data_IF_513287880393
#
_entry.id   IF_513287880393
#
_cell.length_a   1.000
_cell.length_b   1.000
_cell.length_c   1.000
_cell.angle_alpha   90.00
_cell.angle_beta   90.00
_cell.angle_gamma   90.00
#
_symmetry.space_group_name_H-M   'P 1'
#
loop_
_entity.id
_entity.type
_entity.pdbx_description
1 polymer ?
#
# COMPACT_ATOMS: atom_id res chain seq x y z
N UNK A 1 12.59 9.33 12.07
CA UNK A 1 13.29 8.43 10.53
C UNK A 1 12.38 8.23 9.88
N UNK A 2 12.40 8.60 8.46
CA UNK A 2 11.43 8.24 7.92
C UNK A 2 11.63 7.03 7.04
N UNK A 3 10.35 6.30 7.01
CA UNK A 3 10.29 4.96 6.45
C UNK A 3 10.62 5.31 4.92
N UNK A 4 10.77 4.19 4.13
CA UNK A 4 10.98 3.80 3.23
C UNK A 4 10.23 2.54 2.74
N UNK A 5 9.95 2.23 1.52
CA UNK A 5 9.23 1.11 0.62
C UNK A 5 10.60 1.26 -0.76
N UNK A 6 11.15 -0.05 -0.87
CA UNK A 6 12.15 -0.66 -1.73
C UNK A 6 11.40 -1.32 -2.65
N UNK A 7 11.45 -1.32 -4.24
CA UNK A 7 11.05 -2.06 -4.72
C UNK A 7 12.32 -2.78 -6.20
N UNK A 8 12.66 -3.98 -5.89
CA UNK A 8 13.42 -4.17 -7.12
C UNK A 8 13.18 -4.56 -8.33
N UNK A 9 13.40 -3.74 -9.19
CA UNK A 9 13.16 -3.62 -11.20
C UNK A 9 14.25 -3.64 -12.06
N UNK A 10 14.06 -4.72 -12.60
CA UNK A 10 15.58 -5.11 -13.72
C UNK A 10 17.16 -4.60 -12.71
N UNK A 11 17.15 -5.54 -11.71
CA UNK A 11 18.46 -5.03 -11.23
C UNK A 11 18.57 -3.15 -10.78
N UNK A 12 17.66 -3.00 -10.75
CA UNK A 12 17.56 -1.36 -10.11
C UNK A 12 16.31 -1.43 -8.71
N UNK A 13 17.11 -0.78 -7.30
CA UNK A 13 16.26 -0.24 -6.50
C UNK A 13 15.17 0.91 -6.96
N UNK A 14 13.86 0.44 -7.03
CA UNK A 14 13.02 1.97 -6.59
C UNK A 14 12.36 2.09 -5.72
N UNK A 15 13.31 3.24 -4.73
CA UNK A 15 12.77 3.97 -3.21
C UNK A 15 11.65 4.67 -3.05
N UNK A 16 10.59 4.61 -2.47
CA UNK A 16 9.34 5.31 -2.76
C UNK A 16 9.46 5.92 -1.06
N UNK A 17 8.95 6.90 -0.36
CA UNK A 17 8.98 7.55 0.54
C UNK A 17 7.43 6.71 1.07
N UNK A 18 7.22 6.25 2.77
CA UNK A 18 6.09 5.96 2.82
C UNK A 18 5.00 6.63 2.82
N UNK A 19 5.01 7.89 3.10
CA UNK A 19 4.17 8.68 2.99
C UNK A 19 3.41 8.66 1.02
N UNK A 20 4.37 8.50 0.74
CA UNK A 20 3.72 8.43 -0.96
C UNK A 20 3.06 7.00 -1.44
N UNK A 21 3.74 5.84 -0.91
CA UNK A 21 3.18 4.54 -1.03
C UNK A 21 2.14 4.63 -0.26
N UNK A 22 1.61 4.94 0.99
CA UNK A 22 0.76 5.11 1.95
C UNK A 22 -0.61 6.06 0.83
N UNK A 23 -0.27 7.27 0.85
CA UNK A 23 -1.04 7.70 -0.36
C UNK A 23 -1.55 7.29 -1.62
N UNK A 24 -0.73 6.50 -2.76
CA UNK A 24 -1.04 5.67 -3.75
C UNK A 24 -1.91 4.66 -3.13
N UNK A 25 -1.88 3.82 -1.88
CA UNK A 25 -2.56 2.74 -1.58
C UNK A 25 -4.39 3.33 -1.09
N UNK A 26 -3.49 4.40 -0.34
CA UNK A 26 -5.14 4.86 -0.28
C UNK A 26 -5.86 5.38 -1.04
N UNK A 27 -5.62 5.56 -2.36
CA UNK A 27 -6.38 6.58 -3.28
C UNK A 27 -6.93 5.19 -3.77
N UNK A 28 -5.80 3.88 -4.14
CA UNK A 28 -6.48 2.57 -4.25
C UNK A 28 -7.76 2.72 -3.99
N UNK A 29 -7.41 2.12 -2.33
CA UNK A 29 -9.14 2.05 -1.35
C UNK A 29 -10.18 2.46 -1.96
N UNK A 30 -9.99 3.76 -2.41
CA UNK A 30 -10.99 4.82 -2.65
C UNK A 30 -11.67 4.42 -4.38
N UNK A 31 -10.64 3.95 -5.03
CA UNK A 31 -11.42 3.24 -6.00
C UNK A 31 -11.83 2.12 -6.01
N UNK A 32 -10.83 0.93 -5.41
CA UNK A 32 -11.81 -0.55 -5.42
C UNK A 32 -11.30 -0.60 -3.67
N UNK A 33 -11.93 -1.13 -2.95
CA UNK A 33 -10.95 -1.67 -1.32
C UNK A 33 -10.85 -2.77 -1.67
N UNK A 34 -11.82 -3.54 -2.15
CA UNK A 34 -11.54 -5.26 -2.21
C UNK A 34 -10.27 -5.38 -2.90
N UNK A 35 -9.82 -4.73 -4.03
CA UNK A 35 -8.75 -5.16 -5.04
C UNK A 35 -7.61 -4.05 -4.26
N UNK A 36 -7.60 -2.96 -3.44
CA UNK A 36 -6.60 -2.48 -2.72
C UNK A 36 -5.95 -3.30 -1.97
N UNK A 37 -7.05 -3.86 -1.13
CA UNK A 37 -6.60 -4.79 0.40
C UNK A 37 -5.47 -5.92 -0.73
N UNK A 38 -6.15 -6.62 -1.77
CA UNK A 38 -4.86 -7.73 -2.16
C UNK A 38 -3.53 -7.06 -2.99
N UNK A 39 -3.85 -5.76 -3.38
CA UNK A 39 -2.56 -5.01 -3.50
C UNK A 39 -1.46 -4.82 -2.35
N UNK A 40 -2.18 -4.59 -1.73
CA UNK A 40 -1.38 -4.03 -0.31
C UNK A 40 -1.22 -5.53 0.14
N UNK A 41 -1.58 -6.46 0.40
CA UNK A 41 -1.15 -7.83 0.84
C UNK A 41 0.10 -7.92 0.16
N UNK A 42 0.14 -7.64 -1.31
CA UNK A 42 0.96 -8.21 -1.80
C UNK A 42 2.31 -7.83 -2.40
N UNK A 43 2.30 -7.04 -1.50
CA UNK A 43 3.77 -5.48 -1.06
C UNK A 43 3.96 -6.14 0.39
N UNK A 44 3.00 -6.79 1.26
CA UNK A 44 3.71 -7.53 2.14
C UNK A 44 4.12 -8.47 2.47
N UNK A 45 5.32 -8.30 3.78
CA UNK A 45 5.86 -9.83 4.04
C UNK A 45 4.63 -10.94 4.83
N UNK A 46 5.25 -12.42 4.34
CA UNK A 46 3.97 -13.41 5.09
C UNK A 46 3.98 -13.19 5.81
N UNK A 47 4.80 -13.17 6.88
CA UNK A 47 4.87 -12.76 8.29
C UNK A 47 3.91 -11.79 8.56
N UNK A 48 4.01 -10.61 8.05
CA UNK A 48 3.06 -9.18 8.30
C UNK A 48 1.23 -10.12 7.75
N UNK A 49 0.92 -10.57 6.92
CA UNK A 49 -0.28 -11.03 6.30
C UNK A 49 -0.95 -12.35 7.08
N UNK A 50 0.30 -12.92 7.96
CA UNK A 50 -0.53 -14.09 8.74
C UNK A 50 -0.77 -13.25 9.90
N UNK A 51 -0.17 -12.34 10.50
CA UNK A 51 -0.51 -11.51 12.04
C UNK A 51 -2.04 -10.53 11.24
N UNK A 52 -2.24 -10.36 10.41
CA UNK A 52 -3.17 -9.70 10.03
C UNK A 52 -4.52 -9.98 10.05
N UNK A 53 -4.60 -11.21 8.91
CA UNK A 53 -4.90 -12.76 8.97
C UNK A 53 -5.85 -13.39 10.23
N UNK A 54 -4.78 -13.65 11.86
CA UNK A 54 -4.69 -14.21 12.81
C UNK A 54 -4.50 -15.65 11.67
N UNK A 55 -3.70 -15.57 11.06
CA UNK A 55 -3.35 -17.23 10.53
C UNK A 55 -2.29 -17.98 11.48
N UNK A 56 -1.54 -19.42 11.92
CA UNK A 56 -0.80 -19.37 12.02
C UNK A 56 0.50 -19.59 11.47
N UNK A 57 1.38 -18.76 12.25
CA UNK A 57 2.75 -18.37 11.47
C UNK A 57 3.56 -19.58 10.97
N UNK A 58 3.85 -20.36 10.89
CA UNK A 58 4.51 -21.51 10.82
C UNK A 58 5.66 -21.33 10.90
N UNK A 59 6.72 -21.14 11.28
CA UNK A 59 7.96 -20.44 11.19
C UNK A 59 8.54 -19.06 11.07
N UNK A 60 7.42 -18.39 10.27
CA UNK A 60 7.63 -16.96 9.85
C UNK A 60 7.94 -16.53 11.27
N UNK A 61 8.68 -15.30 11.12
CA UNK A 61 8.97 -14.39 12.69
C UNK A 61 9.20 -13.00 11.85
N UNK A 62 9.47 -12.21 12.33
CA UNK A 62 9.60 -10.66 11.89
C UNK A 62 10.51 -9.97 10.99
N UNK A 63 11.79 -10.69 11.12
CA UNK A 63 12.91 -10.89 10.60
C UNK A 63 12.54 -10.71 9.04
N UNK A 64 11.73 -12.45 8.98
CA UNK A 64 11.53 -13.16 7.88
C UNK A 64 10.75 -11.95 6.74
N UNK A 65 11.62 -11.36 5.66
CA UNK A 65 11.18 -10.83 4.94
C UNK A 65 10.71 -11.17 3.78
N UNK A 66 10.35 -12.60 3.11
CA UNK A 66 9.99 -13.54 2.36
C UNK A 66 8.01 -12.72 1.94
N UNK A 67 7.88 -12.40 0.81
CA UNK A 67 7.08 -11.51 0.23
C UNK A 67 5.69 -12.69 0.56
N UNK A 68 5.09 -12.57 0.52
CA UNK A 68 3.31 -12.91 0.35
C UNK A 68 3.06 -13.63 -0.78
N UNK A 69 2.92 -14.47 -1.18
CA UNK A 69 2.67 -14.49 -2.66
C UNK A 69 1.75 -15.61 -2.79
N UNK A 70 0.40 -15.33 -3.62
CA UNK A 70 -0.70 -15.87 -4.56
C UNK A 70 -0.92 -15.37 -5.67
N UNK A 71 -0.25 -16.29 -6.26
CA UNK A 71 -0.34 -15.94 -7.84
C UNK A 71 -1.74 -15.40 -8.78
N UNK A 72 -2.99 -15.95 -7.72
CA UNK A 72 -4.21 -15.06 -8.25
C UNK A 72 -4.36 -14.27 -7.87
N UNK A 73 -3.97 -13.90 -6.76
CA UNK A 73 -4.24 -12.03 -6.04
C UNK A 73 -3.02 -11.13 -6.42
N UNK A 74 -1.73 -11.97 -7.30
CA UNK A 74 -0.95 -11.03 -7.84
C UNK A 74 -1.50 -10.39 -9.32
N UNK A 75 -1.76 -11.62 -9.95
CA UNK A 75 -2.38 -11.43 -11.39
C UNK A 75 -3.47 -10.27 -11.53
N UNK A 76 -4.52 -10.53 -10.54
CA UNK A 76 -5.95 -9.68 -9.93
C UNK A 76 -4.96 -8.18 -9.62
N UNK A 77 -4.22 -7.83 -8.71
CA UNK A 77 -3.38 -6.69 -8.74
C UNK A 77 -2.94 -5.85 -9.40
N UNK A 78 -2.49 -6.62 -10.96
CA UNK A 78 -2.12 -6.04 -11.63
C UNK A 78 -2.91 -6.12 -12.80
N UNK A 79 -3.85 -6.18 -13.04
CA UNK A 79 -5.30 -6.36 -13.52
C UNK A 79 -6.26 -5.38 -13.10
N UNK A 80 -6.21 -4.76 -12.13
CA UNK A 80 -6.74 -3.54 -11.36
C UNK A 80 -5.64 -2.26 -11.79
N UNK A 81 -4.18 -2.12 -11.62
CA UNK A 81 -3.71 -1.62 -11.43
C UNK A 81 -3.66 -0.89 -12.99
N UNK A 82 -3.68 -1.87 -14.24
CA UNK A 82 -3.38 -1.41 -15.47
C UNK A 82 -5.47 -0.90 -15.77
N UNK A 83 -5.96 -1.40 -15.26
CA UNK A 83 -7.39 -1.66 -15.85
C UNK A 83 -7.84 -0.13 -15.37
N UNK A 84 -8.00 0.25 -14.14
CA UNK A 84 -8.64 0.49 -12.68
C UNK A 84 -7.69 1.78 -12.41
N UNK A 85 -6.76 1.52 -11.53
CA UNK A 85 -5.56 2.58 -11.20
C UNK A 85 -5.15 3.48 -11.62
N UNK A 86 -4.58 2.55 -13.11
CA UNK A 86 -3.82 3.81 -13.80
C UNK A 86 -4.70 5.01 -14.52
N UNK A 87 -6.10 4.23 -14.87
CA UNK A 87 -6.74 4.99 -15.83
C UNK A 87 -7.51 5.90 -14.61
N UNK A 88 -7.97 5.95 -13.34
CA UNK A 88 -8.30 6.81 -12.21
C UNK A 88 -7.22 7.54 -12.58
N UNK A 89 -6.23 7.50 -12.25
CA UNK A 89 -4.98 8.70 -11.54
C UNK A 89 -5.08 9.15 -13.07
N UNK A 90 -5.04 9.05 -13.97
CA UNK A 90 -4.91 9.61 -15.66
C UNK A 90 -6.03 11.02 -15.40
N UNK A 91 -7.14 10.56 -15.17
CA UNK A 91 -8.17 11.27 -15.37
C UNK A 91 -8.08 12.23 -13.82
N UNK A 92 -7.82 12.47 -13.14
CA UNK A 92 -7.59 13.30 -12.15
C UNK A 92 -6.77 14.32 -12.39
N UNK A 93 -7.36 15.88 -12.14
CA UNK A 93 -7.25 16.91 -12.67
C UNK A 93 -5.77 17.72 -11.46
N UNK A 94 -6.13 17.66 -10.55
CA UNK A 94 -5.24 17.57 -8.96
C UNK A 94 -4.52 16.89 -8.63
N UNK A 95 -3.24 17.54 -7.92
CA UNK A 95 -2.44 16.14 -7.29
C UNK A 95 -3.17 15.80 -6.56
N UNK A 96 -2.70 14.25 -5.64
CA UNK A 96 -3.48 13.69 -5.27
C UNK A 96 -3.42 14.30 -3.33
N UNK A 97 -2.02 14.55 -2.91
CA UNK A 97 -2.23 15.63 -1.80
C UNK A 97 -2.45 16.46 -1.94
N UNK A 98 -2.60 17.37 -3.05
CA UNK A 98 -3.53 18.55 -2.85
C UNK A 98 -5.04 18.52 -2.21
N UNK A 99 -5.48 17.25 -3.04
CA UNK A 99 -6.98 16.96 -3.34
C UNK A 99 -7.25 16.43 -2.03
N UNK A 100 -6.07 15.85 -0.52
CA UNK A 100 -6.68 15.83 0.07
C UNK A 100 -6.21 16.52 1.21
N UNK A 101 -5.71 17.45 0.89
CA UNK A 101 -5.79 19.08 1.35
C UNK A 101 -4.46 19.02 2.52
N UNK A 102 -3.17 18.51 1.99
CA UNK A 102 -1.58 18.48 1.77
C UNK A 102 -1.44 17.29 2.74
N UNK A 103 -0.47 17.18 3.57
CA UNK A 103 0.29 15.88 4.51
C UNK A 103 -0.96 16.24 5.43
N UNK A 104 -1.09 16.76 6.44
CA UNK A 104 -2.05 17.24 7.20
C UNK A 104 -3.41 16.49 7.43
N UNK A 105 -4.05 17.12 6.25
CA UNK A 105 -5.34 16.63 5.52
C UNK A 105 -5.64 15.43 5.11
N UNK A 106 -4.44 14.65 4.63
CA UNK A 106 -4.15 13.28 4.25
C UNK A 106 -4.50 12.16 5.44
N UNK A 107 -3.40 13.08 6.71
CA UNK A 107 -3.60 12.31 7.86
C UNK A 107 -4.48 12.19 8.13
N UNK A 108 -5.42 13.00 8.74
CA UNK A 108 -6.67 13.32 9.23
C UNK A 108 -7.40 12.22 8.23
N UNK A 109 -8.13 12.18 6.80
CA UNK A 109 -8.53 11.67 6.39
C UNK A 109 -8.18 10.06 6.43
N UNK A 110 -6.78 9.71 6.41
CA UNK A 110 -6.61 8.38 6.76
C UNK A 110 -7.04 7.59 7.88
N UNK A 111 -6.73 8.90 8.99
CA UNK A 111 -7.09 8.35 10.16
C UNK A 111 -8.45 8.19 10.98
N UNK A 112 -9.51 8.88 10.11
CA UNK A 112 -11.03 8.28 9.83
C UNK A 112 -11.53 7.32 9.61
N UNK A 113 -10.97 6.98 8.44
CA UNK A 113 -11.24 5.41 8.17
C UNK A 113 -9.99 4.52 7.47
N UNK A 114 -9.21 3.96 7.84
CA UNK A 114 -7.78 3.39 7.68
C UNK A 114 -8.15 1.88 7.56
N UNK A 115 -9.02 1.43 7.76
CA UNK A 115 -9.66 0.12 7.45
C UNK A 115 -8.00 -1.45 7.76
N UNK A 116 -7.99 -1.85 6.43
CA UNK A 116 -6.46 -2.51 6.15
C UNK A 116 -4.95 -1.07 5.93
N UNK A 117 -5.24 -0.41 6.11
CA UNK A 117 -4.37 0.82 5.83
C UNK A 117 -3.89 0.84 7.76
N UNK A 118 -5.03 0.40 8.51
CA UNK A 118 -3.68 0.99 9.47
C UNK A 118 -2.69 0.03 10.27
N UNK A 119 -2.51 -0.86 9.29
CA UNK A 119 -1.21 -1.61 9.40
C UNK A 119 0.26 -0.59 9.04
N UNK A 120 0.00 0.63 8.53
CA UNK A 120 1.14 1.14 8.23
C UNK A 120 1.27 2.06 9.48
N UNK A 121 0.62 2.53 9.82
CA UNK A 121 1.03 3.17 11.14
C UNK A 121 1.04 4.84 11.08
N UNK A 122 0.81 5.58 9.98
CA UNK A 122 1.55 6.55 9.49
C UNK A 122 1.87 8.23 10.39
N UNK A 123 3.27 8.10 9.98
CA UNK A 123 3.36 9.42 10.95
C UNK A 123 3.75 10.80 10.00
N UNK A 124 3.68 12.33 10.66
CA UNK A 124 3.58 13.36 9.73
C UNK A 124 4.87 13.86 9.24
N UNK A 125 6.14 13.08 9.56
CA UNK A 125 7.99 13.33 9.24
C UNK A 125 7.53 12.19 8.43
N UNK A 126 7.17 11.67 7.45
CA UNK A 126 7.02 10.54 6.82
C UNK A 126 6.37 10.70 5.37
N UNK A 127 6.86 12.26 4.97
CA UNK A 127 6.56 12.78 3.83
C UNK A 127 7.77 13.83 3.13
#
# INVERSE_FOLDING_TARGET
>A
MARAIIFDLNDKDLTIDFGTYALIIYYAKQVNESKAMKLFDATSTEYRFRIRYNLPKVGFTEDNYDAHFIRSEIMESITFIDNELIPNLNSETEDLLKKYGGNSGFLAQYYNSPGFLIALGLEEDEF
#
